data_IF_019705717116
#
_entry.id   IF_019705717116
#
_cell.length_a   1.000
_cell.length_b   1.000
_cell.length_c   1.000
_cell.angle_alpha   90.00
_cell.angle_beta   90.00
_cell.angle_gamma   90.00
#
_symmetry.space_group_name_H-M   'P 1'
#
loop_
_entity.id
_entity.type
_entity.pdbx_description
1 polymer ?
#
# COMPACT_ATOMS: atom_id res chain seq x y z
N UNK A 1 -41.66 -8.21 27.20
CA UNK A 1 -40.75 -8.58 27.92
C UNK A 1 -39.67 -8.95 26.46
N UNK A 2 -38.99 -8.17 26.19
CA UNK A 2 -37.87 -8.46 25.36
C UNK A 2 -36.55 -7.72 24.96
N UNK A 3 -35.87 -8.84 26.36
CA UNK A 3 -34.42 -9.17 26.50
C UNK A 3 -33.54 -9.22 25.55
N UNK A 4 -32.72 -7.83 25.43
CA UNK A 4 -31.59 -7.35 24.28
C UNK A 4 -30.36 -8.34 24.73
N UNK A 5 -29.55 -9.02 23.87
CA UNK A 5 -28.74 -9.85 24.57
C UNK A 5 -26.99 -9.23 24.43
N UNK A 6 -26.28 -9.24 25.64
CA UNK A 6 -25.29 -8.73 25.91
C UNK A 6 -24.24 -8.65 24.76
N UNK A 7 -23.52 -8.03 24.59
CA UNK A 7 -21.79 -7.77 23.82
C UNK A 7 -21.08 -8.91 24.34
N UNK A 8 -20.99 -9.85 23.61
CA UNK A 8 -19.48 -10.47 24.01
C UNK A 8 -18.21 -9.63 24.42
N UNK A 9 -17.37 -9.94 25.62
CA UNK A 9 -16.12 -9.20 25.79
C UNK A 9 -15.04 -9.62 24.53
N UNK A 10 -14.18 -8.37 24.30
CA UNK A 10 -12.97 -9.15 23.47
C UNK A 10 -12.15 -10.15 24.14
N UNK A 11 -11.75 -11.23 23.83
CA UNK A 11 -10.13 -11.63 23.90
C UNK A 11 -8.77 -10.73 23.83
N UNK A 12 -8.28 -10.70 25.17
CA UNK A 12 -7.13 -9.52 25.09
C UNK A 12 -5.88 -10.83 25.02
N UNK A 13 -5.24 -10.55 24.21
CA UNK A 13 -3.79 -11.21 23.78
C UNK A 13 -2.46 -10.21 24.48
N UNK A 14 -1.89 -10.70 25.40
CA UNK A 14 -1.10 -10.57 26.24
C UNK A 14 0.01 -9.66 25.31
N UNK A 15 0.45 -8.52 25.14
CA UNK A 15 0.94 -7.47 24.50
C UNK A 15 0.28 -6.27 23.99
N UNK A 16 -0.27 -5.78 25.52
CA UNK A 16 -1.31 -4.23 25.59
C UNK A 16 -0.31 -3.01 25.19
N UNK A 17 0.03 -2.12 24.61
CA UNK A 17 0.53 -1.10 24.96
C UNK A 17 -0.10 -0.02 26.18
N UNK A 18 0.35 0.81 26.57
CA UNK A 18 -0.03 1.61 27.51
C UNK A 18 -0.50 2.83 26.87
N UNK A 19 -1.93 3.39 27.09
CA UNK A 19 -2.36 4.71 26.97
C UNK A 19 -2.44 5.19 27.82
N UNK A 20 -1.38 6.74 27.20
CA UNK A 20 -0.81 8.29 27.53
C UNK A 20 -2.62 8.69 27.19
N UNK A 21 -2.77 9.47 28.28
CA UNK A 21 -3.93 10.93 27.94
C UNK A 21 -3.44 11.91 27.21
N UNK A 22 -4.04 12.76 26.36
CA UNK A 22 -3.52 14.30 25.84
C UNK A 22 -3.76 15.34 27.35
N UNK A 23 -2.41 15.44 27.57
CA UNK A 23 -2.52 16.93 28.12
C UNK A 23 -1.59 17.94 27.49
N UNK A 24 -2.08 18.88 28.17
CA UNK A 24 -1.63 20.28 26.88
C UNK A 24 -0.27 21.27 27.34
N UNK A 25 -0.08 22.20 26.96
CA UNK A 25 1.20 22.91 26.22
C UNK A 25 2.23 23.56 26.97
N UNK A 26 2.99 22.85 27.85
CA UNK A 26 4.09 23.20 28.47
C UNK A 26 5.27 21.68 28.55
N UNK A 27 4.71 20.60 28.32
CA UNK A 27 5.51 19.40 28.00
C UNK A 27 6.76 19.00 27.43
N UNK A 28 6.09 19.60 25.90
CA UNK A 28 6.58 19.24 24.56
C UNK A 28 8.25 18.89 24.20
N UNK A 29 8.98 19.52 25.22
CA UNK A 29 10.63 19.50 25.18
C UNK A 29 11.28 17.96 25.46
N UNK A 30 10.65 17.72 26.77
CA UNK A 30 11.45 16.77 27.81
C UNK A 30 10.74 15.35 26.99
N UNK A 31 9.45 15.28 26.52
CA UNK A 31 9.02 14.22 26.13
C UNK A 31 9.45 13.33 24.78
N UNK A 32 9.99 14.53 24.10
CA UNK A 32 10.30 14.16 23.20
C UNK A 32 11.72 13.55 22.78
N UNK A 33 12.59 13.53 23.98
CA UNK A 33 13.74 12.96 24.04
C UNK A 33 14.00 11.66 24.45
N UNK A 34 12.92 11.28 25.56
CA UNK A 34 12.53 9.62 26.00
C UNK A 34 12.20 8.90 24.56
N UNK A 35 11.09 9.29 23.97
CA UNK A 35 10.68 8.45 22.17
C UNK A 35 12.02 8.23 21.38
N UNK A 36 13.29 8.78 21.56
CA UNK A 36 14.83 8.40 20.57
C UNK A 36 15.32 7.42 21.61
N UNK A 37 14.85 6.51 22.15
CA UNK A 37 16.42 5.49 22.59
C UNK A 37 17.00 4.91 21.79
N UNK A 38 18.18 4.78 22.09
CA UNK A 38 19.04 3.54 21.09
C UNK A 38 18.18 2.20 21.60
N UNK A 39 18.48 1.45 20.98
CA UNK A 39 18.21 0.23 21.09
C UNK A 39 19.62 -0.72 21.04
N UNK A 40 19.38 -1.92 22.13
CA UNK A 40 20.30 -2.93 22.46
C UNK A 40 20.53 -3.56 21.30
N UNK A 41 19.70 -3.85 20.14
CA UNK A 41 19.89 -4.15 18.86
C UNK A 41 19.83 -3.86 17.66
N UNK A 42 20.87 -3.81 16.88
CA UNK A 42 20.96 -2.80 15.24
C UNK A 42 19.78 -2.62 14.63
N UNK A 43 19.46 -1.37 14.72
CA UNK A 43 18.22 -0.93 14.27
C UNK A 43 18.72 -0.45 13.04
N UNK A 44 16.97 -1.30 11.92
CA UNK A 44 16.92 -0.46 10.64
C UNK A 44 16.19 0.30 11.03
N UNK A 45 16.11 1.73 9.88
CA UNK A 45 15.07 2.94 10.83
C UNK A 45 13.96 2.99 9.03
N UNK A 46 13.12 2.64 8.98
CA UNK A 46 12.05 3.33 7.63
C UNK A 46 11.52 4.34 8.31
N UNK A 47 11.28 4.96 7.52
CA UNK A 47 11.47 6.32 7.31
C UNK A 47 9.73 6.84 6.12
N UNK A 48 8.86 6.86 7.09
CA UNK A 48 7.70 7.69 6.12
C UNK A 48 6.96 8.98 6.02
N UNK A 49 6.59 9.49 5.29
CA UNK A 49 6.48 10.98 5.47
C UNK A 49 5.06 11.35 6.01
N UNK A 50 4.18 10.82 6.58
CA UNK A 50 3.01 11.02 7.36
C UNK A 50 2.09 9.62 7.93
N UNK A 51 1.94 9.32 8.70
CA UNK A 51 0.58 8.47 9.40
C UNK A 51 -0.40 8.29 8.77
N UNK A 52 -0.46 8.63 7.60
CA UNK A 52 -1.53 8.60 6.99
C UNK A 52 -1.84 6.99 6.34
N UNK A 53 -2.84 6.25 5.96
CA UNK A 53 -2.95 5.00 5.72
C UNK A 53 -2.93 4.50 3.95
N UNK A 54 -1.96 5.48 3.15
CA UNK A 54 -1.76 5.13 2.34
C UNK A 54 -0.79 3.84 1.87
N UNK A 55 -1.07 3.79 0.51
CA UNK A 55 -0.01 2.59 0.12
C UNK A 55 1.34 2.44 1.01
N UNK A 56 2.06 3.61 0.60
CA UNK A 56 3.54 2.93 1.32
C UNK A 56 3.69 2.67 2.17
N UNK A 57 2.87 3.61 3.30
CA UNK A 57 3.28 3.65 4.75
C UNK A 57 2.27 2.43 5.18
N UNK A 58 1.72 2.00 5.18
CA UNK A 58 0.85 0.56 5.36
C UNK A 58 2.26 -0.48 4.96
N UNK A 59 2.98 -0.56 3.81
CA UNK A 59 3.60 -1.56 3.56
C UNK A 59 5.21 -1.34 4.42
N UNK A 60 5.32 0.16 4.70
CA UNK A 60 6.43 0.02 5.63
C UNK A 60 6.43 0.03 7.25
N UNK A 61 5.29 -0.38 7.18
CA UNK A 61 4.90 -0.56 8.79
C UNK A 61 4.71 -2.55 8.60
N UNK A 62 3.78 -2.49 7.32
CA UNK A 62 3.74 -4.44 7.01
C UNK A 62 5.62 -4.99 6.68
N UNK A 63 6.12 -4.13 6.42
CA UNK A 63 7.77 -4.68 6.06
C UNK A 63 8.34 -4.81 7.53
N UNK A 64 8.27 -3.51 8.81
CA UNK A 64 8.56 -3.63 9.46
C UNK A 64 8.86 -4.47 10.38
N UNK A 65 7.29 -4.81 10.45
CA UNK A 65 7.07 -6.35 11.54
C UNK A 65 7.56 -7.59 10.92
N UNK A 66 7.39 -7.83 9.47
CA UNK A 66 7.64 -8.89 9.25
C UNK A 66 9.05 -9.24 9.42
N UNK A 67 10.10 -7.68 8.96
CA UNK A 67 11.35 -8.24 9.32
C UNK A 67 11.84 -8.11 10.71
N UNK A 68 11.05 -7.30 11.39
CA UNK A 68 11.90 -7.46 12.91
C UNK A 68 12.00 -8.82 13.04
N UNK A 69 13.24 -8.71 13.68
CA UNK A 69 13.86 -10.35 14.47
C UNK A 69 14.47 -9.91 16.05
N UNK A 70 13.82 -10.26 16.73
CA UNK A 70 14.50 -9.80 18.21
C UNK A 70 15.37 -10.98 18.38
N UNK A 71 16.92 -10.05 19.17
CA UNK A 71 18.06 -10.79 19.30
C UNK A 71 18.75 -10.62 18.45
N UNK A 72 18.38 -9.87 17.08
CA UNK A 72 19.33 -9.73 16.02
C UNK A 72 19.47 -8.36 15.21
N UNK A 73 18.36 -8.17 15.23
CA UNK A 73 17.97 -6.70 14.36
C UNK A 73 16.67 -6.06 14.76
N UNK A 74 16.28 -5.04 14.78
CA UNK A 74 15.12 -4.57 15.35
C UNK A 74 14.73 -3.28 13.88
N UNK A 75 13.43 -3.28 14.14
CA UNK A 75 12.98 -2.45 12.33
C UNK A 75 11.79 -1.65 13.22
N UNK A 76 11.87 -0.24 13.05
CA UNK A 76 11.24 0.88 13.46
C UNK A 76 10.48 1.60 12.49
N UNK A 77 9.69 1.70 12.35
CA UNK A 77 8.98 3.02 11.46
C UNK A 77 8.92 4.67 12.15
N UNK A 78 9.93 5.39 11.44
CA UNK A 78 9.65 6.75 12.07
C UNK A 78 8.62 7.20 11.21
N UNK A 79 7.61 8.37 11.58
CA UNK A 79 6.90 9.26 10.20
C UNK A 79 7.71 11.17 10.63
N UNK A 80 7.55 11.42 9.88
CA UNK A 80 8.12 13.11 9.59
C UNK A 80 7.48 13.99 10.08
N UNK A 81 6.19 13.60 9.77
CA UNK A 81 5.08 14.57 9.94
C UNK A 81 3.94 14.14 10.41
N UNK A 82 3.42 14.86 11.51
CA UNK A 82 2.18 14.46 12.27
C UNK A 82 0.78 14.32 11.44
N UNK A 83 -0.06 13.83 12.18
CA UNK A 83 -1.25 13.70 11.30
C UNK A 83 -2.23 12.31 11.85
N UNK A 84 -3.59 11.83 11.25
CA UNK A 84 -4.46 11.20 11.48
C UNK A 84 -3.51 9.93 12.29
N UNK A 85 -3.63 9.16 12.98
CA UNK A 85 -2.59 7.90 13.52
C UNK A 85 -3.72 6.27 12.42
N UNK A 86 -3.38 6.37 11.22
CA UNK A 86 -4.28 5.44 10.56
C UNK A 86 -3.01 4.62 10.72
N UNK A 87 -1.50 4.37 10.30
CA UNK A 87 -0.19 3.94 10.47
C UNK A 87 -0.07 4.35 11.62
N UNK A 88 -0.02 3.57 12.42
CA UNK A 88 1.41 3.34 14.27
C UNK A 88 2.51 3.77 13.91
N UNK A 89 3.07 4.76 13.81
CA UNK A 89 4.59 4.83 13.65
C UNK A 89 5.36 4.31 15.18
N UNK A 90 6.35 3.63 15.18
CA UNK A 90 6.98 3.34 16.38
C UNK A 90 7.73 5.02 16.68
N UNK A 91 7.95 5.70 16.13
CA UNK A 91 8.77 7.10 16.24
C UNK A 91 8.13 8.31 15.43
N UNK A 92 7.97 9.49 16.03
CA UNK A 92 7.87 10.56 14.86
C UNK A 92 8.69 11.51 15.38
N UNK A 93 8.67 12.86 14.35
CA UNK A 93 9.44 14.02 14.35
C UNK A 93 8.64 15.18 15.40
N UNK A 94 7.40 14.94 15.98
CA UNK A 94 6.47 15.67 15.98
C UNK A 94 6.38 17.25 15.62
N UNK A 95 6.16 17.06 14.23
CA UNK A 95 6.33 18.39 13.34
C UNK A 95 4.49 18.10 12.77
N UNK A 96 3.92 18.68 13.47
CA UNK A 96 2.56 19.27 13.01
C UNK A 96 2.42 19.35 11.57
N UNK A 97 0.63 18.59 11.31
CA UNK A 97 0.75 18.06 9.65
C UNK A 97 0.59 19.51 8.78
N UNK A 98 -0.03 20.56 9.59
CA UNK A 98 -0.75 21.76 9.32
C UNK A 98 1.09 22.76 8.85
N UNK A 99 2.15 22.44 9.33
CA UNK A 99 3.80 22.70 8.80
C UNK A 99 3.79 21.86 7.63
N UNK A 100 3.20 20.96 7.18
CA UNK A 100 3.38 20.50 5.84
C UNK A 100 3.15 21.66 4.62
N UNK A 101 4.43 22.18 3.76
CA UNK A 101 4.09 22.82 2.71
C UNK A 101 3.76 21.66 1.69
N UNK A 102 2.69 22.09 0.71
CA UNK A 102 1.64 21.07 -0.58
C UNK A 102 2.94 20.98 -1.19
N UNK A 103 3.37 22.20 -1.80
CA UNK A 103 4.71 21.95 -3.18
C UNK A 103 6.01 22.28 -2.30
N UNK A 104 6.32 22.69 -0.90
CA UNK A 104 7.69 23.04 -0.15
C UNK A 104 8.34 22.45 0.45
N UNK A 105 9.67 22.43 0.84
CA UNK A 105 10.36 21.82 1.83
C UNK A 105 10.00 22.59 3.63
N UNK A 106 10.21 21.60 4.34
CA UNK A 106 10.41 21.82 5.81
C UNK A 106 11.31 22.16 6.27
N UNK A 107 11.75 23.07 6.54
CA UNK A 107 13.27 22.88 6.84
C UNK A 107 13.55 22.63 8.37
N UNK A 108 12.93 22.92 9.28
CA UNK A 108 12.47 22.06 10.29
C UNK A 108 12.49 20.60 10.67
N UNK A 109 12.39 19.68 9.84
CA UNK A 109 12.54 18.22 9.99
C UNK A 109 14.01 18.04 9.24
N UNK A 110 14.19 19.16 8.71
CA UNK A 110 16.57 18.91 8.64
C UNK A 110 16.91 17.89 9.92
N UNK A 111 16.80 19.70 10.76
CA UNK A 111 17.58 19.35 12.20
C UNK A 111 16.96 18.30 12.88
N UNK A 112 16.01 17.89 12.73
CA UNK A 112 15.27 17.68 13.83
C UNK A 112 15.45 15.75 13.80
N UNK A 113 15.75 15.53 12.02
CA UNK A 113 15.42 14.32 11.61
C UNK A 113 17.12 13.53 11.69
N UNK A 114 18.06 14.73 11.65
CA UNK A 114 19.67 14.73 12.32
C UNK A 114 19.85 14.48 13.57
N UNK A 115 19.14 14.99 14.40
CA UNK A 115 19.22 14.89 16.10
C UNK A 115 18.42 13.39 16.07
N UNK A 116 17.87 12.61 15.49
CA UNK A 116 17.18 11.60 15.68
C UNK A 116 17.81 10.12 15.49
N UNK A 117 18.75 10.74 13.85
CA UNK A 117 19.41 9.59 13.20
C UNK A 117 20.42 9.37 14.32
N UNK A 118 20.93 10.65 14.92
CA UNK A 118 22.32 10.37 15.73
C UNK A 118 22.19 10.04 17.49
N UNK A 119 20.41 10.33 17.76
CA UNK A 119 20.42 9.87 19.09
C UNK A 119 20.05 7.69 19.12
N UNK A 120 19.39 7.90 17.76
CA UNK A 120 18.56 6.23 16.97
C UNK A 120 19.85 5.67 16.79
N UNK A 121 20.94 5.93 16.19
CA UNK A 121 22.10 5.73 15.90
C UNK A 121 21.82 4.20 15.01
N UNK A 122 21.13 4.00 13.60
CA UNK A 122 20.61 3.02 12.89
C UNK A 122 21.38 2.70 12.25
N UNK A 123 21.66 1.69 12.41
CA UNK A 123 22.72 0.67 11.04
C UNK A 123 22.32 1.20 9.19
N UNK A 124 21.18 0.90 8.88
CA UNK A 124 20.57 1.29 8.02
C UNK A 124 19.09 2.00 8.07
N UNK A 125 18.91 3.07 6.79
CA UNK A 125 18.03 3.88 6.81
C UNK A 125 17.29 3.04 5.40
N UNK A 126 15.79 3.39 5.85
CA UNK A 126 14.90 3.21 4.46
C UNK A 126 14.10 4.30 4.09
N UNK A 127 14.48 4.85 3.14
CA UNK A 127 13.59 6.07 2.53
C UNK A 127 12.37 5.56 1.69
N UNK A 128 11.05 5.14 2.46
CA UNK A 128 9.27 5.07 1.53
C UNK A 128 8.85 5.56 1.04
N UNK A 129 9.38 5.82 -0.47
CA UNK A 129 9.02 7.34 -1.14
C UNK A 129 9.77 8.91 -1.34
N UNK A 130 9.41 9.04 -2.51
CA UNK A 130 10.27 10.36 -2.40
C UNK A 130 10.42 11.30 -1.42
N UNK A 131 9.37 11.48 -0.68
CA UNK A 131 9.53 12.42 0.68
C UNK A 131 9.92 12.32 1.46
N UNK A 132 10.53 11.33 2.08
CA UNK A 132 11.18 11.07 2.96
C UNK A 132 12.58 11.32 2.70
N UNK A 133 13.14 10.58 0.99
CA UNK A 133 14.37 11.05 0.76
C UNK A 133 14.98 12.43 0.35
N UNK A 134 14.01 13.48 0.35
CA UNK A 134 14.23 14.65 0.30
C UNK A 134 14.91 15.24 1.81
N UNK A 135 14.62 14.88 2.62
CA UNK A 135 15.22 15.08 3.86
C UNK A 135 16.21 14.41 5.08
N UNK A 136 16.12 13.17 4.09
CA UNK A 136 17.08 12.01 4.72
C UNK A 136 18.52 12.59 3.83
N UNK A 137 18.68 12.58 2.90
CA UNK A 137 19.79 12.66 1.80
C UNK A 137 20.11 13.97 2.82
N UNK A 138 19.92 15.66 2.74
CA UNK A 138 20.78 16.32 3.55
C UNK A 138 21.33 15.99 5.58
N UNK A 139 19.64 15.33 6.09
CA UNK A 139 19.83 15.17 7.39
C UNK A 139 21.04 13.95 7.55
N UNK A 140 21.67 13.29 6.51
CA UNK A 140 22.77 12.40 6.52
C UNK A 140 24.31 13.08 6.19
N UNK A 141 24.22 13.96 5.57
CA UNK A 141 25.38 14.63 4.90
C UNK A 141 26.16 14.52 6.03
N UNK A 142 27.67 14.26 5.82
CA UNK A 142 28.53 14.12 6.56
C UNK A 142 28.93 13.21 7.96
N UNK A 143 27.70 11.95 7.62
CA UNK A 143 27.28 10.17 7.74
C UNK A 143 27.34 9.52 6.78
N UNK A 144 28.41 8.39 7.31
CA UNK A 144 28.61 7.60 5.90
C UNK A 144 28.02 6.48 6.55
N UNK A 145 26.27 6.35 6.73
CA UNK A 145 25.23 5.66 7.36
C UNK A 145 24.82 4.71 5.60
N UNK A 146 24.13 3.50 5.71
CA UNK A 146 23.90 3.06 4.68
C UNK A 146 21.99 3.86 4.01
N UNK A 147 21.78 4.19 2.87
CA UNK A 147 20.36 4.42 2.47
C UNK A 147 19.89 3.52 1.37
N UNK A 148 18.81 2.74 2.07
CA UNK A 148 17.99 2.26 0.92
C UNK A 148 16.78 3.28 0.57
N UNK A 149 16.30 3.29 -0.55
CA UNK A 149 15.51 3.90 -1.37
C UNK A 149 14.25 2.87 -2.01
N UNK A 150 13.16 2.90 -0.95
CA UNK A 150 12.18 2.89 -1.73
C UNK A 150 11.34 3.42 -2.86
N UNK A 151 11.25 3.33 -4.19
CA UNK A 151 10.91 3.78 -5.40
C UNK A 151 9.20 3.98 -5.23
N UNK A 152 8.26 4.14 -5.40
CA UNK A 152 6.72 4.14 -5.38
C UNK A 152 6.15 5.16 -6.95
N UNK A 153 5.80 4.56 -7.52
CA UNK A 153 4.74 5.29 -8.42
C UNK A 153 6.10 5.62 -9.91
N UNK A 154 5.35 6.03 -10.79
CA UNK A 154 6.25 6.83 -11.71
C UNK A 154 6.40 8.01 -11.63
N UNK A 155 7.56 8.69 -12.33
CA UNK A 155 8.27 9.76 -12.52
C UNK A 155 8.17 10.10 -13.86
N UNK A 156 7.45 9.59 -14.75
CA UNK A 156 7.41 9.86 -15.98
C UNK A 156 6.34 11.33 -16.13
N UNK A 157 5.48 11.06 -15.69
CA UNK A 157 4.75 12.47 -15.33
C UNK A 157 5.73 13.74 -14.99
N UNK A 158 6.73 13.75 -14.50
CA UNK A 158 7.49 14.78 -14.30
C UNK A 158 8.89 15.05 -15.36
N UNK A 159 8.97 13.99 -16.37
CA UNK A 159 10.05 13.67 -17.25
C UNK A 159 10.10 15.46 -18.34
N UNK A 160 8.97 16.05 -18.26
CA UNK A 160 8.79 17.32 -19.25
C UNK A 160 9.39 18.59 -18.14
N UNK A 161 10.00 18.84 -16.41
CA UNK A 161 10.93 19.45 -16.10
C UNK A 161 12.24 18.60 -15.97
N UNK A 162 13.77 19.13 -16.57
CA UNK A 162 14.58 18.56 -16.52
C UNK A 162 15.02 19.37 -15.25
N UNK A 163 14.62 19.84 -14.51
CA UNK A 163 15.06 20.25 -13.22
C UNK A 163 14.71 19.37 -12.49
N UNK A 164 13.44 19.01 -12.35
CA UNK A 164 12.92 17.91 -11.19
C UNK A 164 13.92 16.72 -11.60
N UNK A 165 14.31 16.18 -12.78
CA UNK A 165 14.48 15.15 -12.98
C UNK A 165 16.30 15.25 -12.68
N UNK A 166 17.08 16.52 -12.77
CA UNK A 166 18.38 16.60 -12.16
C UNK A 166 18.17 16.58 -10.38
N UNK A 167 17.32 17.37 -9.89
CA UNK A 167 17.17 17.19 -8.62
C UNK A 167 17.00 15.26 -7.98
N UNK A 168 16.26 14.82 -8.46
CA UNK A 168 16.07 13.24 -7.96
C UNK A 168 17.78 12.89 -8.57
N UNK A 169 18.42 13.09 -9.93
CA UNK A 169 19.57 12.43 -9.81
C UNK A 169 20.57 12.46 -8.90
N UNK A 170 20.43 13.85 -8.42
CA UNK A 170 21.47 14.34 -7.22
C UNK A 170 21.26 13.85 -5.79
N UNK A 171 20.29 13.38 -5.55
CA UNK A 171 19.77 12.90 -4.19
C UNK A 171 19.97 11.49 -4.77
N UNK A 172 19.66 10.49 -5.83
CA UNK A 172 19.51 8.97 -5.70
C UNK A 172 21.21 8.89 -5.86
N UNK A 173 22.13 9.89 -6.21
CA UNK A 173 23.15 9.55 -5.95
C UNK A 173 23.93 9.17 -4.33
N UNK A 174 23.25 9.29 -3.43
CA UNK A 174 23.45 9.29 -2.02
C UNK A 174 23.02 7.90 -1.42
N UNK A 175 22.02 7.81 -2.64
CA UNK A 175 20.95 6.05 -1.71
C UNK A 175 22.32 4.96 -2.05
N UNK A 176 22.28 3.92 -1.14
CA UNK A 176 23.24 2.61 -1.93
C UNK A 176 22.63 1.42 -2.49
N UNK A 177 21.01 1.32 -2.07
CA UNK A 177 20.52 0.73 -2.91
C UNK A 177 19.21 0.90 -3.27
N UNK A 178 18.48 0.71 -4.17
CA UNK A 178 17.02 1.03 -4.62
C UNK A 178 15.94 -0.31 -4.57
N UNK A 179 14.93 -0.08 -3.93
CA UNK A 179 13.79 -0.98 -4.20
C UNK A 179 12.70 -0.64 -5.22
N UNK A 180 12.49 -0.84 -6.17
CA UNK A 180 11.53 -0.64 -6.76
C UNK A 180 9.88 -1.36 -6.84
N UNK A 181 9.52 -0.60 -6.62
CA UNK A 181 7.70 -1.52 -6.62
C UNK A 181 7.35 -1.87 -7.82
N UNK A 182 7.72 -2.11 -9.06
CA UNK A 182 7.35 -2.85 -9.94
C UNK A 182 8.23 -2.33 -11.05
N UNK A 183 8.21 -2.91 -12.63
CA UNK A 183 8.84 -3.16 -13.54
C UNK A 183 9.03 -1.67 -14.07
N UNK A 184 8.07 -0.73 -14.39
CA UNK A 184 8.23 0.23 -14.78
C UNK A 184 9.05 1.13 -13.86
N UNK A 185 8.97 1.33 -12.65
CA UNK A 185 9.33 2.16 -11.38
C UNK A 185 10.89 1.83 -11.75
N UNK A 186 10.98 0.30 -11.59
CA UNK A 186 12.78 -0.03 -12.09
C UNK A 186 13.45 0.48 -12.99
N UNK A 187 12.63 0.35 -14.56
CA UNK A 187 13.07 0.91 -15.74
C UNK A 187 13.45 2.66 -15.80
N UNK A 188 12.72 2.82 -15.01
CA UNK A 188 12.63 4.86 -14.55
C UNK A 188 14.10 4.97 -13.38
N UNK A 189 13.67 4.17 -12.94
CA UNK A 189 15.13 4.38 -12.08
C UNK A 189 16.48 4.13 -12.54
N UNK A 190 16.56 3.20 -13.63
CA UNK A 190 17.46 3.29 -14.37
C UNK A 190 17.49 3.99 -15.82
N UNK A 191 17.13 4.18 -16.59
CA UNK A 191 17.01 5.15 -17.66
C UNK A 191 16.72 6.39 -17.60
N UNK A 192 15.57 7.01 -16.49
CA UNK A 192 15.26 8.15 -16.15
C UNK A 192 16.32 9.01 -15.52
N UNK A 193 16.66 8.23 -14.12
CA UNK A 193 17.35 8.61 -13.10
C UNK A 193 18.26 8.74 -13.26
N UNK A 194 18.98 7.44 -13.80
CA UNK A 194 20.45 6.80 -13.83
C UNK A 194 21.12 6.39 -12.48
N UNK A 195 20.39 5.47 -12.21
CA UNK A 195 20.90 4.78 -10.79
C UNK A 195 21.15 3.14 -11.35
N UNK A 196 22.22 3.05 -11.45
CA UNK A 196 23.23 1.31 -12.14
C UNK A 196 22.10 0.48 -11.54
N UNK A 197 21.94 -0.39 -12.60
CA UNK A 197 20.64 -1.49 -13.10
C UNK A 197 21.36 -2.45 -11.81
N UNK A 198 22.60 -2.97 -11.24
CA UNK A 198 22.95 -3.65 -10.21
C UNK A 198 22.70 -3.67 -8.66
N UNK A 199 22.01 -1.97 -8.90
CA UNK A 199 21.62 -1.46 -7.65
C UNK A 199 20.45 -1.19 -7.40
N UNK A 200 19.39 -1.53 -8.13
CA UNK A 200 18.35 -2.02 -8.34
C UNK A 200 17.26 -3.07 -8.47
N UNK A 201 16.86 -3.27 -7.12
CA UNK A 201 15.92 -4.48 -6.84
C UNK A 201 14.47 -4.56 -7.07
N UNK A 202 13.59 -5.21 -8.06
CA UNK A 202 12.07 -5.33 -7.64
C UNK A 202 11.75 -5.97 -6.90
N UNK A 203 10.95 -5.06 -6.41
CA UNK A 203 10.50 -5.09 -4.65
C UNK A 203 8.90 -4.66 -4.42
N UNK A 204 7.94 -5.88 -5.41
CA UNK A 204 6.52 -5.21 -5.12
C UNK A 204 5.83 -5.02 -3.91
N UNK A 205 4.80 -4.75 -3.81
CA UNK A 205 4.04 -4.55 -2.66
C UNK A 205 3.55 -5.90 -1.96
N UNK A 206 3.84 -5.95 -0.76
CA UNK A 206 3.52 -7.06 0.26
C UNK A 206 1.89 -6.84 0.77
N UNK A 207 1.63 -7.57 0.96
CA UNK A 207 0.21 -8.40 2.00
C UNK A 207 0.54 -9.53 2.48
N UNK A 208 -0.37 -9.21 3.73
CA UNK A 208 -0.60 -10.24 5.01
C UNK A 208 -2.04 -11.60 4.20
N UNK A 209 -1.73 -12.31 3.74
CA UNK A 209 -2.36 -13.13 2.87
C UNK A 209 -3.36 -14.18 4.19
N UNK A 210 -2.99 -13.94 5.62
CA UNK A 210 -4.01 -14.29 7.14
C UNK A 210 -4.77 -13.30 6.86
N UNK A 211 -4.62 -12.15 6.90
CA UNK A 211 -5.00 -11.06 6.67
C UNK A 211 -6.56 -10.61 5.36
N UNK A 212 -6.19 -10.75 4.16
CA UNK A 212 -6.35 -10.91 3.06
C UNK A 212 -6.88 -12.63 2.84
N UNK A 213 -7.90 -12.59 2.74
CA UNK A 213 -8.37 -14.74 2.52
C UNK A 213 -9.99 -14.61 2.18
N UNK A 214 -9.92 -15.66 1.25
CA UNK A 214 -11.63 -16.06 1.14
C UNK A 214 -12.38 -16.54 2.63
N UNK A 215 -13.01 -16.09 3.10
CA UNK A 215 -14.07 -15.98 3.69
C UNK A 215 -15.24 -17.03 3.44
N UNK A 216 -15.40 -18.42 4.41
CA UNK A 216 -16.60 -19.65 3.67
C UNK A 216 -17.68 -18.28 4.87
N UNK A 217 -18.42 -19.06 4.05
CA UNK A 217 -19.81 -19.08 4.75
C UNK A 217 -20.58 -17.68 5.51
N UNK A 218 -21.91 -17.32 6.00
CA UNK A 218 -22.15 -16.06 5.85
C UNK A 218 -23.00 -15.77 5.04
N UNK A 219 -22.79 -16.12 4.06
CA UNK A 219 -23.87 -15.45 2.69
C UNK A 219 -25.43 -15.27 3.16
N UNK A 220 -25.77 -14.02 2.51
CA UNK A 220 -27.10 -14.37 2.18
C UNK A 220 -27.60 -15.08 1.52
N UNK A 221 -27.61 -15.42 0.55
CA UNK A 221 -27.73 -15.79 -0.69
C UNK A 221 -26.70 -16.40 -1.91
N UNK A 222 -26.47 -17.09 -2.70
CA UNK A 222 -25.88 -17.79 -3.96
C UNK A 222 -25.67 -16.77 -4.75
N UNK A 223 -25.95 -15.41 -5.25
CA UNK A 223 -25.99 -14.74 -5.59
C UNK A 223 -24.12 -14.59 -6.25
N UNK A 224 -23.14 -14.28 -6.94
CA UNK A 224 -21.83 -13.64 -6.67
C UNK A 224 -22.10 -12.41 -6.84
N UNK A 225 -21.03 -11.91 -5.70
CA UNK A 225 -20.69 -10.52 -4.72
C UNK A 225 -19.68 -9.97 -6.30
N UNK A 226 -19.89 -8.86 -6.91
CA UNK A 226 -19.21 -8.21 -8.10
C UNK A 226 -18.66 -6.49 -6.82
N UNK A 227 -17.46 -6.88 -6.81
CA UNK A 227 -17.13 -5.48 -5.73
C UNK A 227 -15.58 -4.75 -6.48
N UNK A 228 -16.01 -3.22 -6.24
CA UNK A 228 -15.12 -2.34 -6.56
C UNK A 228 -14.87 -1.87 -5.39
N UNK A 229 -13.28 -1.84 -4.80
CA UNK A 229 -12.24 -1.18 -3.97
C UNK A 229 -11.62 0.13 -4.41
N UNK A 230 -11.67 1.27 -4.39
CA UNK A 230 -10.75 2.41 -4.13
C UNK A 230 -11.45 4.02 -4.27
N UNK A 231 -10.62 4.86 -4.18
CA UNK A 231 -10.89 6.65 -4.16
C UNK A 231 -12.50 6.18 -5.56
N UNK A 232 -13.11 7.67 -4.97
CA UNK A 232 -13.58 7.57 -6.10
C UNK A 232 -13.47 9.02 -6.36
N UNK A 233 -12.41 8.97 -7.65
CA UNK A 233 -11.73 9.81 -8.69
C UNK A 233 -11.97 9.27 -10.13
N UNK A 234 -11.76 10.27 -10.55
CA UNK A 234 -12.14 10.11 -12.28
C UNK A 234 -10.64 9.30 -12.68
N UNK A 235 -9.79 9.23 -11.51
CA UNK A 235 -8.46 8.17 -12.25
C UNK A 235 -8.89 6.69 -12.13
N UNK A 236 -9.80 6.54 -11.17
CA UNK A 236 -10.40 4.92 -10.96
C UNK A 236 -11.79 4.71 -10.95
N UNK A 237 -12.08 5.60 -12.24
CA UNK A 237 -13.50 4.94 -12.99
C UNK A 237 -14.80 4.31 -11.91
N UNK A 238 -15.35 4.75 -11.07
CA UNK A 238 -15.67 4.20 -10.21
C UNK A 238 -17.50 4.63 -11.25
N UNK A 239 -17.25 5.62 -12.00
CA UNK A 239 -18.19 5.56 -13.10
C UNK A 239 -18.68 4.63 -14.57
N UNK A 240 -17.66 3.58 -14.34
CA UNK A 240 -16.94 2.68 -15.96
C UNK A 240 -17.52 1.34 -14.78
N UNK A 241 -17.49 1.35 -13.68
CA UNK A 241 -17.99 0.16 -12.74
C UNK A 241 -19.43 -0.14 -12.52
N UNK A 242 -20.12 1.26 -12.74
CA UNK A 242 -21.64 1.29 -11.92
C UNK A 242 -22.09 1.18 -13.87
N UNK A 243 -21.11 1.60 -15.25
CA UNK A 243 -21.69 1.25 -16.25
C UNK A 243 -21.93 -0.27 -16.71
N UNK A 244 -20.97 -0.70 -16.02
CA UNK A 244 -20.60 -2.13 -16.50
C UNK A 244 -21.96 -2.88 -15.38
N UNK A 245 -22.48 -2.62 -14.44
CA UNK A 245 -23.25 -3.30 -13.67
C UNK A 245 -24.82 -2.99 -14.23
N UNK A 246 -24.91 -1.91 -14.90
CA UNK A 246 -26.34 -1.63 -15.76
C UNK A 246 -26.07 -2.26 -16.98
N UNK A 247 -25.38 -2.71 -17.94
CA UNK A 247 -25.10 -3.18 -18.76
C UNK A 247 -25.55 -4.69 -18.62
N UNK A 248 -24.82 -5.31 -17.28
CA UNK A 248 -25.15 -6.75 -17.09
C UNK A 248 -26.61 -7.28 -16.44
N UNK A 249 -26.96 -5.93 -15.50
CA UNK A 249 -28.22 -6.54 -15.51
C UNK A 249 -29.35 -6.11 -16.40
N UNK A 250 -29.21 -4.82 -17.56
CA UNK A 250 -29.85 -5.13 -18.98
C UNK A 250 -29.19 -6.46 -19.75
N UNK A 251 -28.80 -7.22 -19.27
CA UNK A 251 -28.67 -8.96 -19.72
C UNK A 251 -29.24 -9.75 -19.47
N UNK A 252 -30.20 -9.20 -18.05
CA UNK A 252 -30.90 -10.18 -16.91
C UNK A 252 -30.14 -10.84 -15.94
N UNK A 253 -28.53 -10.91 -16.00
CA UNK A 253 -27.81 -11.45 -14.72
C UNK A 253 -28.55 -11.54 -13.86
N UNK A 254 -28.31 -11.82 -12.41
CA UNK A 254 -28.25 -11.93 -11.43
C UNK A 254 -26.84 -11.81 -10.42
N UNK A 255 -26.92 -10.95 -9.69
CA UNK A 255 -25.36 -10.61 -8.76
C UNK A 255 -26.04 -9.81 -8.10
N UNK A 256 -24.95 -9.56 -6.71
CA UNK A 256 -24.96 -8.61 -5.63
C UNK A 256 -23.45 -7.77 -6.24
N UNK A 257 -23.49 -6.33 -6.09
CA UNK A 257 -22.55 -5.43 -6.51
C UNK A 257 -21.99 -4.29 -5.60
N UNK A 258 -21.21 -4.15 -4.99
CA UNK A 258 -20.86 -3.43 -3.95
C UNK A 258 -19.72 -2.35 -4.28
N UNK A 259 -20.11 -1.12 -3.59
CA UNK A 259 -18.69 -0.03 -4.21
C UNK A 259 -17.90 0.19 -2.63
N UNK A 260 -17.16 -0.44 -2.81
CA UNK A 260 -16.34 0.62 -1.30
C UNK A 260 -15.51 1.61 -1.71
N UNK A 261 -14.76 2.24 -0.68
CA UNK A 261 -14.78 3.60 -1.07
C UNK A 261 -15.46 4.94 -1.40
N UNK A 262 -14.81 6.01 -0.76
CA UNK A 262 -15.36 7.47 -1.12
C UNK A 262 -14.43 8.64 -2.11
N UNK A 263 -14.73 9.69 -2.03
CA UNK A 263 -14.35 10.77 -2.82
C UNK A 263 -15.30 11.62 -3.55
N UNK A 264 -14.00 12.39 -4.27
CA UNK A 264 -14.87 13.60 -5.23
C UNK A 264 -16.24 13.44 -6.01
N UNK A 265 -16.13 12.63 -6.81
CA UNK A 265 -17.39 11.56 -7.43
C UNK A 265 -18.25 10.98 -6.58
N UNK A 266 -18.52 11.19 -5.64
CA UNK A 266 -19.74 10.31 -4.76
C UNK A 266 -21.11 11.37 -5.44
N UNK A 267 -20.89 12.20 -4.86
CA UNK A 267 -22.64 12.82 -5.72
C UNK A 267 -22.51 12.59 -6.49
N UNK A 268 -21.67 12.79 -7.87
CA UNK A 268 -22.24 12.38 -9.32
C UNK A 268 -22.51 11.09 -9.37
N UNK A 269 -22.04 9.96 -8.75
CA UNK A 269 -22.55 8.10 -9.56
C UNK A 269 -23.47 8.30 -8.11
N UNK A 270 -23.88 9.06 -7.52
CA UNK A 270 -25.03 7.92 -6.19
C UNK A 270 -26.09 7.88 -6.84
N UNK A 271 -26.41 8.66 -7.72
CA UNK A 271 -28.06 8.57 -8.40
C UNK A 271 -27.75 6.79 -9.27
N UNK A 272 -26.93 7.10 -10.62
CA UNK A 272 -26.37 6.25 -10.98
C UNK A 272 -26.84 5.21 -10.77
N UNK A 273 -25.81 4.59 -9.17
CA UNK A 273 -25.10 3.68 -8.97
C UNK A 273 -26.34 2.84 -8.46
N UNK A 274 -27.59 3.93 -7.61
CA UNK A 274 -28.83 3.44 -7.08
C UNK A 274 -29.97 2.88 -8.13
N UNK A 275 -29.65 3.75 -9.31
CA UNK A 275 -30.46 2.73 -10.21
C UNK A 275 -29.81 1.57 -10.87
N UNK A 276 -28.70 1.76 -10.94
CA UNK A 276 -28.17 0.20 -11.18
C UNK A 276 -28.27 -1.13 -10.37
N UNK A 277 -28.65 -0.41 -9.35
CA UNK A 277 -28.43 -1.43 -8.22
C UNK A 277 -27.34 -1.67 -7.47
N UNK A 278 -26.05 -0.70 -7.18
CA UNK A 278 -24.90 -0.62 -6.95
C UNK A 278 -25.22 -0.35 -5.07
N UNK A 279 -24.57 -1.02 -4.63
CA UNK A 279 -24.63 -1.01 -3.02
C UNK A 279 -23.31 -0.36 -2.74
N UNK A 280 -23.39 1.10 -2.59
CA UNK A 280 -22.35 2.06 -1.97
C UNK A 280 -22.22 2.32 -0.66
N UNK A 281 -21.08 1.59 0.09
CA UNK A 281 -20.59 1.72 1.59
C UNK A 281 -19.78 2.63 1.98
N UNK A 282 -19.63 3.45 1.50
CA UNK A 282 -18.72 4.44 1.29
C UNK A 282 -17.02 4.02 1.49
N UNK A 283 -16.36 4.84 2.99
CA UNK A 283 -14.85 4.35 3.43
C UNK A 283 -14.92 3.17 4.33
N UNK A 284 -14.38 2.25 4.16
CA UNK A 284 -14.86 1.16 5.61
C UNK A 284 -12.99 0.76 5.52
N UNK A 285 -13.18 0.61 6.91
CA UNK A 285 -11.61 -0.02 7.35
C UNK A 285 -11.92 -1.69 7.65
N UNK A 286 -12.68 -2.60 7.17
CA UNK A 286 -12.91 -3.59 7.01
C UNK A 286 -13.01 -3.88 5.57
N UNK A 287 -12.27 -3.65 4.76
CA UNK A 287 -12.38 -4.11 3.35
C UNK A 287 -11.76 -5.00 3.19
N UNK A 288 -10.56 -6.23 3.98
CA UNK A 288 -10.45 -7.41 3.98
C UNK A 288 -11.86 -8.24 3.54
N UNK A 289 -12.66 -8.11 4.78
CA UNK A 289 -13.59 -8.88 5.35
C UNK A 289 -14.85 -8.76 4.04
N UNK A 290 -14.75 -7.73 3.42
CA UNK A 290 -15.89 -7.28 2.64
C UNK A 290 -14.60 -8.11 0.88
N UNK A 291 -14.29 -7.97 0.86
CA UNK A 291 -13.21 -9.02 0.01
C UNK A 291 -13.24 -10.28 -0.32
N UNK A 292 -12.84 -10.63 1.17
CA UNK A 292 -13.10 -11.66 1.46
C UNK A 292 -14.72 -12.72 1.08
N UNK A 293 -15.44 -11.89 1.21
CA UNK A 293 -16.62 -12.26 0.80
C UNK A 293 -16.83 -12.28 -0.80
N UNK A 294 -16.52 -11.48 -1.03
CA UNK A 294 -16.67 -11.16 -2.53
C UNK A 294 -16.63 -12.34 -3.60
N UNK A 295 -16.77 -12.32 -5.08
CA UNK A 295 -16.89 -13.25 -5.99
C UNK A 295 -16.05 -12.81 -7.61
N UNK A 296 -16.05 -11.16 -7.34
CA UNK A 296 -15.40 -11.22 -8.69
C UNK A 296 -14.87 -9.55 -8.07
N UNK A 297 -13.57 -9.08 -8.38
CA UNK A 297 -13.06 -7.68 -8.42
C UNK A 297 -12.85 -7.18 -9.90
N UNK A 298 -13.57 -6.22 -9.60
CA UNK A 298 -13.51 -5.03 -11.03
C UNK A 298 -12.25 -3.59 -10.50
N UNK A 299 -11.14 -3.55 -11.31
CA UNK A 299 -10.37 -2.56 -11.76
C UNK A 299 -10.72 -1.75 -12.79
N UNK A 300 -11.34 -0.76 -12.82
CA UNK A 300 -11.61 -0.24 -14.13
C UNK A 300 -10.84 1.29 -14.23
N UNK A 301 -9.39 1.23 -13.77
CA UNK A 301 -8.82 2.50 -13.55
C UNK A 301 -8.02 2.73 -14.65
N UNK A 302 -7.73 4.26 -14.88
CA UNK A 302 -7.38 4.65 -16.07
C UNK A 302 -5.64 4.66 -15.94
N UNK A 303 -5.10 4.79 -16.87
CA UNK A 303 -3.32 4.42 -16.55
C UNK A 303 -2.61 5.51 -16.06
N UNK A 304 -3.22 6.74 -15.96
CA UNK A 304 -2.25 7.85 -15.06
C UNK A 304 -2.78 7.80 -13.69
N UNK A 305 -1.24 8.04 -13.03
CA UNK A 305 -1.52 7.83 -11.11
C UNK A 305 -1.83 6.27 -10.80
N UNK A 306 -1.84 5.45 -11.57
CA UNK A 306 -1.28 4.40 -11.25
C UNK A 306 -0.01 3.81 -11.26
N UNK A 307 0.83 2.79 -10.00
CA UNK A 307 2.12 2.17 -9.78
C UNK A 307 1.76 0.79 -9.90
N UNK A 308 1.78 0.09 -9.03
CA UNK A 308 1.40 -1.23 -8.52
C UNK A 308 0.01 -1.18 -7.62
N UNK A 309 -0.93 -1.31 -8.33
CA UNK A 309 -2.30 -1.21 -7.71
C UNK A 309 -2.17 -2.74 -6.39
N UNK A 310 -2.06 -2.05 -5.10
CA UNK A 310 -2.08 -3.02 -4.23
C UNK A 310 -3.65 -3.48 -3.76
N UNK A 311 -4.49 -3.14 -3.93
CA UNK A 311 -5.63 -3.66 -4.09
C UNK A 311 -6.10 -4.46 -5.21
N UNK A 312 -5.47 -4.96 -6.10
CA UNK A 312 -5.14 -6.33 -6.71
C UNK A 312 -4.97 -7.47 -6.02
N UNK A 313 -3.67 -7.24 -5.13
CA UNK A 313 -3.18 -7.95 -4.50
C UNK A 313 -3.84 -8.43 -3.58
N UNK A 314 -4.78 -7.71 -2.74
CA UNK A 314 -6.16 -7.75 -1.68
C UNK A 314 -7.01 -8.51 -2.28
N UNK A 315 -7.19 -8.25 -3.63
CA UNK A 315 -8.18 -9.19 -4.06
C UNK A 315 -7.70 -10.51 -4.53
N UNK A 316 -6.52 -10.61 -4.94
CA UNK A 316 -6.17 -12.05 -5.53
C UNK A 316 -5.64 -12.68 -4.40
N UNK A 317 -5.11 -11.68 -2.99
CA UNK A 317 -5.46 -13.01 -1.88
C UNK A 317 -6.55 -13.63 -1.53
N UNK A 318 -7.84 -12.70 -1.67
CA UNK A 318 -8.86 -13.10 -1.47
C UNK A 318 -9.32 -14.06 -2.23
N UNK A 319 -8.82 -14.73 -3.05
CA UNK A 319 -9.46 -15.58 -4.07
C UNK A 319 -10.14 -15.53 -5.23
N UNK A 320 -10.04 -13.81 -5.70
CA UNK A 320 -10.74 -13.33 -6.60
C UNK A 320 -10.53 -13.32 -7.60
N UNK A 321 -11.16 -14.06 -9.07
CA UNK A 321 -10.87 -13.39 -10.31
C UNK A 321 -11.13 -11.90 -10.24
N UNK A 322 -10.12 -11.02 -11.29
CA UNK A 322 -10.08 -9.86 -11.15
C UNK A 322 -10.28 -9.55 -12.53
N UNK A 323 -11.33 -8.86 -12.96
CA UNK A 323 -11.56 -7.83 -14.19
C UNK A 323 -10.70 -6.59 -14.10
N UNK A 324 -9.72 -6.04 -15.20
CA UNK A 324 -9.43 -4.85 -15.21
C UNK A 324 -8.97 -4.38 -16.25
N UNK A 325 -8.81 -3.18 -16.30
CA UNK A 325 -8.37 -2.27 -17.48
C UNK A 325 -6.96 -2.70 -17.71
N UNK A 326 -6.38 -2.74 -18.63
CA UNK A 326 -5.01 -2.23 -18.95
C UNK A 326 -3.61 -1.27 -18.59
N UNK A 327 -3.67 -1.03 -17.01
CA UNK A 327 -2.95 -0.16 -16.66
C UNK A 327 -1.57 0.17 -15.98
N UNK A 328 -0.50 0.54 -16.39
CA UNK A 328 0.30 0.25 -14.96
C UNK A 328 0.67 -0.80 -14.03
N UNK A 329 1.06 -1.67 -13.70
CA UNK A 329 1.24 -2.33 -13.05
C UNK A 329 0.61 -3.75 -12.63
N UNK A 330 -0.94 -3.80 -13.55
CA UNK A 330 -2.12 -4.47 -13.85
C UNK A 330 -1.25 -5.80 -14.30
N UNK A 331 -0.39 -6.00 -15.36
CA UNK A 331 0.32 -7.34 -15.73
C UNK A 331 0.94 -7.73 -14.87
N UNK A 332 1.69 -7.16 -13.76
CA UNK A 332 2.62 -7.37 -12.76
C UNK A 332 1.60 -8.89 -11.82
N UNK A 333 0.62 -7.80 -11.36
CA UNK A 333 -0.48 -8.64 -10.78
C UNK A 333 -0.93 -10.14 -11.32
N UNK A 334 -1.83 -9.68 -12.20
CA UNK A 334 -2.60 -10.61 -13.29
C UNK A 334 -2.26 -11.19 -14.33
N UNK A 335 -2.35 -12.25 -14.84
CA UNK A 335 -2.19 -12.79 -15.96
C UNK A 335 -3.25 -13.47 -16.75
N UNK A 336 -4.27 -12.60 -17.42
CA UNK A 336 -4.73 -12.57 -18.58
C UNK A 336 -5.32 -14.00 -18.81
N UNK A 337 -6.67 -14.33 -18.77
CA UNK A 337 -7.19 -15.56 -19.10
C UNK A 337 -7.15 -16.67 -17.98
N UNK A 338 -6.42 -16.49 -16.93
CA UNK A 338 -6.12 -17.36 -16.49
C UNK A 338 -5.97 -17.05 -14.54
N UNK A 339 -5.71 -15.87 -14.10
CA UNK A 339 -5.71 -15.15 -12.85
C UNK A 339 -7.02 -13.96 -12.85
N UNK A 340 -7.35 -13.42 -14.45
CA UNK A 340 -8.38 -12.68 -14.29
C UNK A 340 -8.48 -11.85 -15.85
N UNK A 341 -8.99 -11.37 -15.99
CA UNK A 341 -9.27 -10.73 -17.57
C UNK A 341 -8.55 -9.31 -17.38
N UNK A 342 -7.86 -8.93 -18.91
CA UNK A 342 -7.38 -7.61 -18.77
C UNK A 342 -7.97 -7.06 -20.13
N UNK A 343 -9.18 -6.34 -20.15
CA UNK A 343 -9.57 -5.25 -21.16
C UNK A 343 -8.58 -3.60 -21.08
N UNK A 344 -9.16 -3.60 -22.34
CA UNK A 344 -8.35 -2.02 -22.99
C UNK A 344 -9.06 -1.18 -22.15
N UNK A 345 -8.81 0.55 -21.54
CA UNK A 345 -9.59 1.16 -20.73
C UNK A 345 -10.77 1.63 -21.39
N UNK A 346 -10.62 2.03 -21.97
CA UNK A 346 -11.95 2.86 -22.86
C UNK A 346 -12.85 1.19 -23.45
N UNK A 347 -12.63 0.14 -23.42
CA UNK A 347 -13.73 -1.10 -23.76
C UNK A 347 -14.49 -1.09 -23.21
N UNK A 348 -15.54 -0.84 -22.74
CA UNK A 348 -16.72 -0.74 -21.39
C UNK A 348 -17.26 -2.45 -22.02
N UNK A 349 -17.32 -2.88 -22.94
CA UNK A 349 -18.31 -3.89 -23.69
C UNK A 349 -16.91 -5.22 -23.89
N UNK A 350 -16.27 -5.27 -23.86
CA UNK A 350 -15.09 -6.15 -23.43
C UNK A 350 -15.19 -6.19 -21.64
N UNK A 351 -15.20 -5.22 -20.92
CA UNK A 351 -15.33 -5.47 -19.61
C UNK A 351 -16.96 -6.26 -19.27
N UNK A 352 -17.51 -5.88 -20.04
CA UNK A 352 -19.17 -6.49 -19.27
C UNK A 352 -19.16 -7.79 -19.86
N UNK A 353 -18.11 -8.30 -21.18
CA UNK A 353 -18.33 -9.57 -21.49
C UNK A 353 -17.49 -10.50 -20.49
N UNK A 354 -16.30 -9.87 -19.86
CA UNK A 354 -15.78 -10.81 -19.22
C UNK A 354 -16.31 -10.86 -17.82
N UNK A 355 -16.94 -9.69 -17.26
CA UNK A 355 -17.80 -9.76 -16.28
C UNK A 355 -19.12 -10.95 -16.17
N UNK A 356 -19.66 -11.06 -17.65
CA UNK A 356 -20.66 -11.66 -17.83
C UNK A 356 -20.86 -13.31 -17.75
N UNK A 357 -19.12 -13.80 -17.96
CA UNK A 357 -18.23 -15.16 -17.76
C UNK A 357 -18.65 -15.48 -16.83
N UNK A 358 -17.73 -14.53 -16.14
CA UNK A 358 -17.63 -14.97 -14.21
C UNK A 358 -18.68 -14.53 -13.61
N UNK A 359 -19.62 -14.32 -13.86
CA UNK A 359 -21.25 -14.05 -13.23
C UNK A 359 -21.97 -15.34 -13.81
N UNK A 360 -22.00 -16.13 -14.71
CA UNK A 360 -22.96 -17.25 -15.50
C UNK A 360 -21.64 -18.67 -15.31
N UNK A 361 -20.51 -18.34 -14.96
CA UNK A 361 -19.66 -19.76 -14.93
C UNK A 361 -18.96 -19.61 -13.39
N UNK A 362 -19.45 -20.19 -12.57
CA UNK A 362 -19.07 -20.69 -11.07
C UNK A 362 -17.67 -21.14 -11.09
N UNK A 363 -17.34 -22.67 -12.06
CA UNK A 363 -16.24 -22.84 -12.33
C UNK A 363 -15.14 -21.89 -12.60
N UNK A 364 -15.44 -21.37 -13.47
CA UNK A 364 -14.14 -20.88 -14.32
C UNK A 364 -13.84 -19.04 -12.99
N UNK A 365 -15.23 -19.00 -12.09
CA UNK A 365 -14.77 -18.08 -11.24
C UNK A 365 -14.10 -18.70 -10.01
N UNK A 366 -14.12 -20.06 -9.67
CA UNK A 366 -13.24 -20.79 -8.90
C UNK A 366 -11.73 -20.91 -8.83
N UNK A 367 -12.34 -21.72 -10.58
CA UNK A 367 -10.30 -21.85 -11.06
C UNK A 367 -9.64 -20.84 -11.06
N UNK A 368 -10.33 -19.46 -11.56
CA UNK A 368 -9.48 -18.35 -11.65
C UNK A 368 -8.72 -18.12 -10.15
N UNK A 369 -10.28 -17.87 -9.20
CA UNK A 369 -9.81 -17.41 -7.71
C UNK A 369 -8.74 -17.76 -7.23
N UNK A 370 -9.03 -19.23 -7.63
CA UNK A 370 -8.03 -19.85 -6.66
C UNK A 370 -6.11 -20.15 -7.55
N UNK A 371 -6.45 -19.53 -8.65
CA UNK A 371 -4.73 -19.18 -9.84
C UNK A 371 -4.22 -17.82 -8.82
N UNK A 372 -5.20 -16.78 -9.30
CA UNK A 372 -4.86 -15.34 -8.35
C UNK A 372 -4.75 -15.26 -6.57
N UNK A 373 -5.00 -16.59 -6.28
CA UNK A 373 -4.58 -16.55 -4.62
C UNK A 373 -3.67 -16.95 -4.60
N UNK A 374 -3.54 -18.43 -5.45
CA UNK A 374 -2.00 -18.49 -5.40
C UNK A 374 -0.60 -17.97 -5.97
N UNK A 375 -0.86 -17.71 -7.21
CA UNK A 375 0.11 -16.36 -7.45
C UNK A 375 0.26 -15.57 -6.28
N UNK A 376 -0.56 -14.39 -6.07
CA UNK A 376 -0.21 -13.72 -5.10
C UNK A 376 0.12 -13.97 -3.74
N UNK A 377 -0.13 -15.43 -3.36
CA UNK A 377 0.90 -15.84 -1.90
C UNK A 377 2.23 -16.01 -2.08
N UNK A 378 2.62 -16.48 -3.31
CA UNK A 378 3.79 -16.98 -3.72
C UNK A 378 4.63 -15.64 -4.35
N UNK A 379 3.97 -14.66 -4.87
CA UNK A 379 4.62 -13.42 -5.09
C UNK A 379 4.87 -12.24 -4.23
N UNK A 380 3.47 -12.17 -3.58
CA UNK A 380 3.46 -10.68 -3.27
C UNK A 380 2.61 -10.95 -1.78
N UNK A 381 2.86 -12.23 -0.67
CA UNK A 381 2.79 -12.22 0.16
C UNK A 381 3.93 -11.42 0.96
N UNK A 382 3.66 -11.14 2.33
CA UNK A 382 4.53 -10.23 3.04
C UNK A 382 5.86 -10.89 3.20
N UNK A 383 5.70 -12.09 3.56
CA UNK A 383 6.86 -13.11 3.77
C UNK A 383 7.57 -12.89 2.90
N UNK A 384 7.15 -13.15 1.15
CA UNK A 384 7.60 -13.57 -0.07
C UNK A 384 8.06 -12.02 -0.35
N UNK A 385 7.89 -10.77 -0.31
CA UNK A 385 8.37 -9.40 -0.35
C UNK A 385 9.18 -9.37 0.86
N UNK A 386 9.29 -9.60 1.74
CA UNK A 386 10.12 -9.43 2.54
C UNK A 386 11.30 -10.62 2.58
N UNK A 387 11.49 -11.31 2.03
CA UNK A 387 12.46 -12.10 1.22
C UNK A 387 13.22 -11.55 0.46
N UNK A 388 12.45 -10.53 -0.50
CA UNK A 388 13.26 -9.57 -1.46
C UNK A 388 14.04 -8.44 -0.96
N UNK A 389 13.16 -7.91 0.38
CA UNK A 389 13.87 -6.99 0.86
C UNK A 389 15.23 -7.19 1.60
N UNK A 390 15.07 -8.23 2.15
CA UNK A 390 16.35 -8.93 2.64
C UNK A 390 17.71 -9.02 1.83
N UNK A 391 17.24 -9.52 0.54
CA UNK A 391 18.26 -9.10 -0.62
C UNK A 391 18.97 -7.58 -0.69
N UNK A 392 17.62 -6.94 -0.40
CA UNK A 392 18.30 -5.53 -0.66
C UNK A 392 19.14 -4.71 0.40
N UNK A 393 18.76 -5.04 1.53
CA UNK A 393 18.93 -5.20 2.90
C UNK A 393 20.59 -5.34 3.28
N UNK A 394 20.79 -6.62 3.49
CA UNK A 394 22.26 -7.62 3.61
C UNK A 394 23.06 -6.73 3.14
N UNK A 395 23.08 -6.88 2.01
CA UNK A 395 24.25 -6.07 1.40
C UNK A 395 24.49 -4.95 1.84
N UNK A 396 23.97 -4.21 2.69
CA UNK A 396 23.92 -3.15 3.65
C UNK A 396 24.83 -2.86 4.70
N UNK A 397 24.08 -3.74 5.27
CA UNK A 397 24.41 -4.50 7.09
C UNK A 397 25.68 -4.58 7.30
N UNK A 398 26.17 -4.48 8.39
CA UNK A 398 27.87 -5.35 8.96
C UNK A 398 27.45 -6.49 8.59
N UNK A 399 28.30 -7.06 8.62
CA UNK A 399 28.50 -8.70 8.66
C UNK A 399 28.43 -9.71 9.77
N UNK A 400 27.40 -10.51 9.99
CA UNK A 400 26.75 -11.18 10.46
C UNK A 400 25.05 -10.39 11.02
N UNK A 401 24.60 -9.65 9.87
CA UNK A 401 23.06 -9.03 10.95
C UNK A 401 22.04 -9.71 9.57
N UNK A 402 23.00 -9.99 8.51
CA UNK A 402 22.27 -10.11 6.46
C UNK A 402 21.38 -11.41 6.56
N UNK A 403 21.54 -12.40 7.92
CA UNK A 403 20.81 -13.66 7.51
C UNK A 403 20.03 -13.91 8.92
N UNK A 404 18.40 -14.76 9.45
CA UNK A 404 18.21 -15.53 10.13
C UNK A 404 19.09 -16.80 10.16
N UNK A 405 19.19 -16.99 11.29
CA UNK A 405 20.19 -18.52 11.34
C UNK A 405 18.73 -19.67 10.53
#
# INVERSE_FOLDING_TARGET
DYSTPKPLAPVMRPGAATFYPLGGPTTERAGMAEQWTKTDEPLILHVIPTPLARGAQREARALADELDSPGLRAHRVLCLFDGPAEVEPDLTLGIPDGDQPGVGYNWRAVPRLRSALAQLDPVCVVAHGGEPLKYLVPAMVGKKRPLAYYAIGTYGASAGRSIQVALWRQLLRRVDAVAAEGDEVAEECTRLLGVPADMVTMTPNGRDPEVFRPLLGGRQDDRPVITFVGALTEGKRPDRFVEAVAALRARGLEFRSVLIGDGILRARIESPARHAGVEMLGSRSDVAELLGRSDVMVFPSRPQGEGMPGVLIEGGLCGLPIVATDVPGVRSVIEDGKTGFIVDPEDLDGMVAALSRLVEDRDLRTRMGAAARARCVEQFSIGAVGALWLKVLTPLLPAGLGTPS
#
